data_IF_506678803225
#
_entry.id   IF_506678803225
#
_cell.length_a   1.000
_cell.length_b   1.000
_cell.length_c   1.000
_cell.angle_alpha   90.00
_cell.angle_beta   90.00
_cell.angle_gamma   90.00
#
_symmetry.space_group_name_H-M   'P 1'
#
loop_
_entity.id
_entity.type
_entity.pdbx_description
1 polymer ?
#
# COMPACT_ATOMS: atom_id res chain seq x y z
N UNK A 1 38.25 47.39 -83.48
CA UNK A 1 36.41 47.12 -83.19
C UNK A 1 36.02 47.11 -81.95
N UNK A 2 35.28 47.37 -81.71
CA UNK A 2 34.47 48.08 -80.26
C UNK A 2 34.90 46.80 -79.65
N UNK A 3 35.05 46.95 -78.16
CA UNK A 3 35.08 45.30 -77.18
C UNK A 3 33.99 44.92 -77.04
N UNK A 4 33.33 43.33 -77.04
CA UNK A 4 32.46 43.16 -76.74
C UNK A 4 31.56 43.48 -75.30
N UNK A 5 30.39 43.79 -74.55
CA UNK A 5 30.50 44.07 -73.21
C UNK A 5 30.61 42.99 -72.28
N UNK A 6 30.05 41.75 -73.34
CA UNK A 6 29.07 40.65 -72.11
C UNK A 6 30.96 40.10 -72.34
N UNK A 7 31.83 40.51 -72.55
CA UNK A 7 33.56 39.44 -72.27
C UNK A 7 34.09 40.55 -71.14
N UNK A 8 33.74 41.86 -71.09
CA UNK A 8 33.94 42.97 -69.52
C UNK A 8 33.39 42.06 -68.37
N UNK A 9 31.96 42.13 -68.54
CA UNK A 9 31.16 41.52 -67.48
C UNK A 9 31.51 40.49 -66.74
N UNK A 10 32.35 39.19 -67.26
CA UNK A 10 32.94 38.24 -67.21
C UNK A 10 34.41 37.98 -66.55
N UNK A 11 34.98 38.99 -66.55
CA UNK A 11 36.16 39.59 -66.24
C UNK A 11 36.21 39.99 -64.77
N UNK A 12 34.97 40.42 -64.00
CA UNK A 12 35.05 40.66 -62.32
C UNK A 12 34.64 39.68 -61.61
N UNK A 13 36.10 39.65 -61.09
CA UNK A 13 35.88 38.43 -60.06
C UNK A 13 34.24 38.31 -59.31
N UNK A 14 34.57 36.99 -59.38
CA UNK A 14 32.93 36.51 -58.32
C UNK A 14 33.19 37.40 -57.33
N UNK A 15 31.94 38.32 -56.32
CA UNK A 15 32.23 39.12 -55.01
C UNK A 15 31.96 38.43 -54.22
N UNK A 16 33.03 37.43 -53.38
CA UNK A 16 33.07 37.54 -52.13
C UNK A 16 32.65 37.72 -51.19
N UNK A 17 31.23 37.61 -50.69
CA UNK A 17 30.74 38.55 -49.64
C UNK A 17 31.56 37.48 -48.39
N UNK A 18 32.35 38.52 -47.77
CA UNK A 18 32.83 37.81 -45.96
C UNK A 18 31.58 38.45 -45.10
N UNK A 19 31.00 37.65 -44.46
CA UNK A 19 30.15 38.15 -43.65
C UNK A 19 30.62 38.69 -42.51
N UNK A 20 30.67 39.74 -41.24
CA UNK A 20 31.58 40.37 -40.48
C UNK A 20 30.78 40.02 -39.49
N UNK A 21 30.68 38.84 -39.05
CA UNK A 21 29.97 37.93 -37.80
C UNK A 21 30.28 36.83 -37.66
N UNK A 22 31.48 36.74 -36.40
CA UNK A 22 31.96 35.53 -35.79
C UNK A 22 31.30 34.36 -36.02
N UNK A 23 29.71 34.75 -35.78
CA UNK A 23 28.95 33.49 -36.02
C UNK A 23 27.90 33.15 -36.99
N UNK A 24 28.59 32.00 -37.41
CA UNK A 24 27.71 31.17 -38.32
C UNK A 24 27.12 30.64 -38.41
N UNK A 25 25.91 31.59 -38.61
CA UNK A 25 24.11 30.38 -38.49
C UNK A 25 24.07 29.57 -39.32
N UNK A 26 25.04 29.34 -40.42
CA UNK A 26 24.82 28.25 -41.46
C UNK A 26 25.29 26.73 -40.69
N UNK A 27 26.39 27.52 -39.96
CA UNK A 27 27.01 26.55 -38.72
C UNK A 27 26.19 25.85 -37.55
N UNK A 28 25.23 26.71 -37.38
CA UNK A 28 24.29 26.18 -36.29
C UNK A 28 23.43 25.61 -36.67
N UNK A 29 22.88 25.54 -38.05
CA UNK A 29 22.18 25.29 -38.56
C UNK A 29 22.31 23.73 -38.67
N UNK A 30 23.53 23.47 -39.79
CA UNK A 30 24.16 22.17 -39.96
C UNK A 30 24.48 21.53 -39.02
N UNK A 31 24.52 21.70 -37.60
CA UNK A 31 25.18 21.14 -36.50
C UNK A 31 24.03 20.92 -35.83
N UNK A 32 22.86 21.74 -35.72
CA UNK A 32 22.26 21.52 -34.94
C UNK A 32 20.65 20.99 -35.04
N UNK A 33 20.86 20.72 -36.52
CA UNK A 33 19.50 20.64 -37.04
C UNK A 33 18.69 18.90 -36.56
N UNK A 34 17.31 19.04 -36.50
CA UNK A 34 16.56 18.39 -35.65
C UNK A 34 16.43 18.12 -34.20
N UNK A 35 17.75 18.75 -33.89
CA UNK A 35 17.57 18.40 -32.16
C UNK A 35 17.19 19.32 -31.51
N UNK A 36 16.28 18.79 -30.90
CA UNK A 36 15.17 20.06 -29.95
C UNK A 36 15.05 19.50 -28.30
N UNK A 37 15.40 20.44 -27.39
CA UNK A 37 15.12 19.84 -25.85
C UNK A 37 13.62 19.99 -25.50
N UNK A 38 12.83 18.99 -25.16
CA UNK A 38 12.15 18.70 -24.89
C UNK A 38 11.70 18.48 -23.22
N UNK A 39 10.68 18.78 -22.47
CA UNK A 39 10.17 19.49 -21.13
C UNK A 39 8.96 19.14 -21.00
N UNK A 40 8.97 18.48 -19.66
CA UNK A 40 7.10 17.93 -19.13
C UNK A 40 7.19 19.18 -18.12
N UNK A 41 6.16 20.29 -18.25
CA UNK A 41 5.20 20.88 -17.39
C UNK A 41 4.24 21.18 -16.91
N UNK A 42 3.95 22.04 -16.30
CA UNK A 42 2.80 22.29 -15.23
C UNK A 42 2.83 23.51 -15.21
N UNK A 43 1.21 24.18 -16.47
CA UNK A 43 1.63 25.21 -16.42
C UNK A 43 0.36 25.56 -15.22
N UNK A 44 0.90 26.99 -14.22
CA UNK A 44 -0.15 27.24 -13.28
C UNK A 44 -1.17 28.06 -14.15
N UNK A 45 -2.44 28.39 -13.97
CA UNK A 45 -3.27 29.17 -14.50
C UNK A 45 -3.70 29.45 -13.44
N UNK A 46 -2.91 30.68 -12.68
CA UNK A 46 -3.36 31.02 -11.66
C UNK A 46 -5.17 32.04 -11.47
N UNK A 47 -5.55 32.30 -12.65
CA UNK A 47 -6.71 33.00 -12.98
C UNK A 47 -7.64 32.07 -13.26
N UNK A 48 -7.49 30.40 -13.16
CA UNK A 48 -8.85 29.52 -13.02
C UNK A 48 -7.97 28.57 -11.95
N UNK A 49 -6.82 28.48 -11.28
CA UNK A 49 -6.99 27.58 -10.47
C UNK A 49 -6.61 26.32 -10.67
N UNK A 50 -6.09 25.90 -12.20
CA UNK A 50 -6.08 24.50 -12.48
C UNK A 50 -4.49 24.78 -12.96
N UNK A 51 -3.98 23.26 -12.68
CA UNK A 51 -2.71 22.65 -13.29
C UNK A 51 -2.59 22.27 -14.29
N UNK A 52 -2.34 22.82 -15.58
CA UNK A 52 -2.48 22.09 -16.99
C UNK A 52 -0.95 21.47 -17.13
N UNK A 53 -1.09 19.87 -17.70
CA UNK A 53 0.15 19.43 -18.54
C UNK A 53 0.37 20.17 -19.57
N UNK A 54 1.81 20.76 -19.61
CA UNK A 54 2.31 21.09 -20.85
C UNK A 54 3.51 20.67 -21.89
N UNK A 55 3.93 20.31 -22.85
CA UNK A 55 5.38 20.32 -22.92
C UNK A 55 6.23 21.21 -24.19
N UNK A 56 7.10 21.60 -22.89
CA UNK A 56 7.63 22.80 -23.63
C UNK A 56 8.98 22.13 -24.32
N UNK A 57 9.13 22.81 -25.75
CA UNK A 57 10.40 22.33 -26.67
C UNK A 57 11.47 23.84 -27.31
N UNK A 58 12.25 23.71 -26.81
CA UNK A 58 13.62 24.77 -27.12
C UNK A 58 14.30 23.67 -28.75
N UNK A 59 14.39 24.50 -29.92
CA UNK A 59 15.06 24.57 -30.75
C UNK A 59 16.77 24.85 -30.57
N UNK A 60 17.32 23.92 -31.03
CA UNK A 60 18.62 24.70 -30.28
C UNK A 60 19.48 25.04 -31.93
N UNK A 61 18.30 24.77 -32.82
CA UNK A 61 18.94 25.65 -34.39
C UNK A 61 19.09 27.20 -34.09
N UNK A 62 17.92 27.56 -33.77
CA UNK A 62 17.49 29.11 -33.61
C UNK A 62 17.21 29.61 -32.56
N UNK A 63 17.39 28.80 -31.21
CA UNK A 63 17.24 29.18 -29.70
C UNK A 63 15.68 29.79 -29.83
N UNK A 64 14.72 29.13 -30.39
CA UNK A 64 13.23 29.47 -30.46
C UNK A 64 13.05 28.51 -29.10
N UNK A 65 11.33 28.93 -29.01
CA UNK A 65 10.83 27.91 -27.80
C UNK A 65 9.37 27.69 -28.42
N UNK A 66 8.84 26.15 -28.12
CA UNK A 66 7.08 26.22 -28.49
C UNK A 66 6.39 25.43 -27.26
N UNK A 67 5.60 25.77 -26.94
CA UNK A 67 4.72 25.25 -26.23
C UNK A 67 3.15 24.63 -26.92
N UNK A 68 3.30 23.54 -26.31
CA UNK A 68 2.20 22.54 -26.33
C UNK A 68 1.18 22.02 -25.41
N UNK A 69 -0.07 22.48 -25.70
CA UNK A 69 -1.07 21.75 -24.18
C UNK A 69 -1.09 19.86 -24.74
N UNK A 70 -0.72 19.33 -23.33
CA UNK A 70 -1.23 18.18 -23.51
C UNK A 70 -2.62 17.56 -23.70
N UNK A 71 -3.11 17.05 -24.43
CA UNK A 71 -4.24 16.23 -24.89
C UNK A 71 -4.77 15.70 -23.72
N UNK A 72 -6.03 16.61 -22.85
CA UNK A 72 -6.91 15.29 -21.61
C UNK A 72 -7.66 15.12 -22.67
N UNK A 73 -8.22 13.81 -21.55
CA UNK A 73 -9.23 13.26 -22.32
C UNK A 73 -10.55 13.83 -21.73
N UNK A 74 -10.71 14.79 -20.78
CA UNK A 74 -11.91 15.48 -19.86
C UNK A 74 -12.96 15.94 -21.12
N UNK A 75 -12.88 15.95 -22.21
CA UNK A 75 -13.70 17.14 -23.33
C UNK A 75 -13.40 18.08 -23.24
N UNK A 76 -12.48 18.49 -23.21
CA UNK A 76 -11.69 20.03 -23.25
C UNK A 76 -11.22 20.21 -25.38
N UNK A 77 -11.95 21.00 -25.57
CA UNK A 77 -11.32 21.10 -27.22
C UNK A 77 -9.93 21.39 -27.40
N UNK A 78 -9.24 20.77 -28.22
CA UNK A 78 -8.18 20.66 -27.93
C UNK A 78 -7.52 21.81 -29.24
N UNK A 79 -6.60 22.70 -28.40
CA UNK A 79 -5.57 23.72 -28.52
C UNK A 79 -3.88 23.18 -27.93
N UNK A 80 -4.00 22.43 -29.11
CA UNK A 80 -2.24 21.76 -29.27
C UNK A 80 -1.37 22.90 -29.10
N UNK A 81 -1.45 24.08 -29.67
CA UNK A 81 -0.59 24.78 -28.99
C UNK A 81 -0.75 25.69 -28.25
N UNK A 82 -0.15 26.29 -27.25
CA UNK A 82 -0.21 27.43 -26.12
C UNK A 82 0.43 28.31 -26.73
N UNK A 83 1.51 28.34 -27.46
CA UNK A 83 2.55 29.27 -27.71
C UNK A 83 2.93 28.80 -29.10
N UNK A 84 3.06 29.27 -30.30
CA UNK A 84 3.56 29.49 -31.05
C UNK A 84 5.56 29.44 -31.23
N UNK A 85 6.02 28.52 -32.16
CA UNK A 85 7.72 28.92 -32.05
C UNK A 85 7.90 30.43 -32.30
N UNK A 86 8.43 30.64 -31.28
CA UNK A 86 9.32 32.15 -31.33
C UNK A 86 10.73 31.86 -30.52
N UNK A 87 11.29 32.77 -30.57
CA UNK A 87 12.44 33.70 -29.90
C UNK A 87 11.90 34.60 -28.62
N UNK A 88 11.91 33.95 -27.42
CA UNK A 88 11.60 34.39 -25.89
C UNK A 88 12.72 35.20 -25.53
N UNK A 89 12.43 36.75 -25.38
CA UNK A 89 13.46 37.86 -23.94
C UNK A 89 12.79 37.48 -23.20
N UNK A 90 13.82 37.27 -22.33
CA UNK A 90 14.58 37.12 -20.74
C UNK A 90 14.19 38.59 -19.97
N UNK A 91 14.74 39.74 -20.77
CA UNK A 91 14.90 40.95 -20.19
C UNK A 91 14.43 42.09 -21.73
N UNK A 92 13.57 42.87 -21.45
CA UNK A 92 13.13 43.86 -21.92
C UNK A 92 13.69 45.34 -21.84
N UNK A 93 14.89 45.85 -22.92
CA UNK A 93 15.33 47.85 -22.63
C UNK A 93 13.58 48.25 -22.44
N UNK A 94 13.74 49.33 -21.35
CA UNK A 94 12.61 50.70 -21.49
C UNK A 94 12.66 50.63 -22.76
N UNK A 95 11.95 50.77 -23.81
CA UNK A 95 12.43 51.85 -25.06
C UNK A 95 11.33 53.54 -24.54
N UNK A 96 12.08 54.10 -24.28
CA UNK A 96 11.47 55.25 -23.83
C UNK A 96 10.99 56.63 -25.03
N UNK A 97 10.91 56.01 -26.09
CA UNK A 97 10.57 56.58 -27.31
C UNK A 97 9.10 56.45 -27.58
N UNK A 98 8.40 55.10 -27.44
CA UNK A 98 7.03 54.40 -27.99
C UNK A 98 6.38 54.00 -27.33
N UNK A 99 5.04 53.64 -26.79
CA UNK A 99 4.31 52.83 -26.23
C UNK A 99 4.58 51.32 -26.54
N UNK A 100 4.62 50.04 -25.96
CA UNK A 100 5.37 48.89 -26.51
C UNK A 100 4.12 48.28 -27.03
N UNK A 101 2.60 48.62 -26.93
CA UNK A 101 1.73 48.31 -27.73
C UNK A 101 1.40 48.22 -29.39
N UNK A 102 2.66 49.24 -30.12
CA UNK A 102 2.48 50.00 -31.24
C UNK A 102 3.60 49.04 -31.97
N UNK A 103 4.56 48.39 -31.44
CA UNK A 103 5.47 48.26 -32.48
C UNK A 103 6.43 46.52 -31.93
N UNK A 104 6.48 45.66 -32.99
CA UNK A 104 6.86 44.04 -32.90
C UNK A 104 8.20 44.68 -32.06
N UNK A 105 8.73 43.85 -30.59
CA UNK A 105 10.03 43.84 -30.15
C UNK A 105 11.13 43.60 -31.19
N UNK A 106 12.22 44.75 -31.56
CA UNK A 106 12.91 44.80 -32.45
C UNK A 106 14.23 44.09 -31.21
N UNK A 107 15.36 43.82 -32.46
CA UNK A 107 16.53 42.68 -31.81
C UNK A 107 17.24 43.50 -31.18
N UNK A 108 17.04 44.79 -31.07
CA UNK A 108 17.91 46.05 -30.49
C UNK A 108 17.14 46.25 -29.21
N UNK A 109 16.27 45.92 -28.84
CA UNK A 109 15.77 46.38 -27.83
C UNK A 109 15.46 45.36 -26.62
N UNK A 110 15.92 43.65 -26.88
CA UNK A 110 16.11 42.79 -25.65
C UNK A 110 17.59 43.07 -25.44
N UNK A 111 17.86 43.08 -23.96
CA UNK A 111 18.99 43.04 -23.24
C UNK A 111 19.69 41.15 -23.59
N UNK A 112 18.45 40.27 -23.31
CA UNK A 112 18.94 38.82 -22.75
C UNK A 112 17.56 37.88 -23.64
N UNK A 113 18.27 36.78 -24.24
CA UNK A 113 17.45 35.70 -24.68
C UNK A 113 17.15 34.66 -23.76
N UNK A 114 16.24 33.86 -23.58
CA UNK A 114 16.70 32.70 -22.60
C UNK A 114 17.54 31.62 -23.34
N UNK A 115 18.66 30.86 -22.95
CA UNK A 115 18.67 29.95 -23.00
C UNK A 115 19.22 28.94 -22.39
N UNK A 116 19.10 27.34 -23.34
CA UNK A 116 19.20 26.45 -22.28
C UNK A 116 19.43 25.76 -20.93
N UNK A 117 20.31 26.93 -20.58
CA UNK A 117 20.93 27.53 -19.11
C UNK A 117 20.00 27.63 -18.30
N UNK A 118 19.08 28.36 -18.58
CA UNK A 118 17.59 28.97 -17.88
C UNK A 118 16.82 27.75 -17.35
N UNK A 119 16.89 26.40 -18.14
CA UNK A 119 15.57 25.58 -17.96
C UNK A 119 16.10 24.27 -17.00
N UNK A 120 15.46 24.79 -15.97
CA UNK A 120 16.16 23.65 -14.75
C UNK A 120 15.01 22.85 -14.34
N UNK A 121 14.87 21.57 -14.31
CA UNK A 121 14.13 20.53 -14.04
C UNK A 121 13.67 20.68 -12.33
N UNK A 122 12.28 20.98 -12.00
CA UNK A 122 12.03 21.17 -10.54
C UNK A 122 12.11 22.54 -10.26
N UNK A 123 12.30 23.32 -10.78
CA UNK A 123 12.00 25.14 -10.88
C UNK A 123 10.98 25.55 -11.81
N UNK A 124 9.88 26.69 -11.37
CA UNK A 124 9.47 27.28 -12.11
C UNK A 124 9.95 28.65 -12.67
N UNK A 125 9.47 28.50 -14.43
CA UNK A 125 9.72 29.04 -15.23
C UNK A 125 8.68 30.27 -15.84
N UNK A 126 9.44 31.77 -15.65
CA UNK A 126 8.29 32.37 -16.00
C UNK A 126 8.79 32.43 -17.45
N UNK A 127 7.44 32.45 -18.83
CA UNK A 127 7.60 32.32 -19.93
C UNK A 127 6.56 33.82 -20.51
N UNK A 128 6.81 34.96 -20.85
CA UNK A 128 5.82 35.88 -20.94
C UNK A 128 4.92 36.08 -20.00
N UNK A 129 4.84 36.24 -18.61
CA UNK A 129 4.49 36.44 -17.53
C UNK A 129 3.58 35.17 -17.46
N UNK A 130 4.01 33.96 -17.62
CA UNK A 130 2.79 32.82 -17.72
C UNK A 130 3.72 31.90 -17.07
N UNK A 131 3.49 31.10 -15.43
CA UNK A 131 4.73 30.18 -14.76
C UNK A 131 4.26 28.81 -14.86
N UNK A 132 5.21 28.00 -15.46
CA UNK A 132 5.63 26.88 -15.78
C UNK A 132 6.38 25.97 -14.94
N UNK A 133 5.95 24.93 -14.29
CA UNK A 133 6.80 24.32 -13.55
C UNK A 133 7.54 22.84 -14.15
N UNK A 134 8.67 23.10 -14.51
CA UNK A 134 9.14 21.50 -15.18
C UNK A 134 9.39 20.48 -14.19
N UNK A 135 8.60 19.25 -14.46
CA UNK A 135 8.37 18.26 -13.75
C UNK A 135 9.20 17.15 -14.26
N UNK A 136 9.63 16.74 -15.84
CA UNK A 136 10.66 16.04 -16.34
C UNK A 136 10.79 16.73 -17.55
N UNK A 137 11.81 15.91 -18.04
CA UNK A 137 12.33 16.07 -19.57
C UNK A 137 12.63 14.98 -20.32
N UNK A 138 13.24 15.34 -21.83
CA UNK A 138 12.80 13.92 -22.27
C UNK A 138 14.24 13.22 -22.50
N UNK A 139 14.52 12.13 -22.96
CA UNK A 139 15.88 10.95 -22.79
C UNK A 139 16.92 12.21 -23.41
N UNK A 140 16.49 12.57 -24.55
CA UNK A 140 17.85 13.55 -25.21
C UNK A 140 18.38 14.81 -24.91
N UNK A 141 17.34 15.18 -24.28
CA UNK A 141 18.03 16.42 -23.06
C UNK A 141 18.76 16.02 -21.92
N UNK A 142 18.47 14.65 -21.29
CA UNK A 142 19.51 14.54 -20.22
C UNK A 142 20.54 14.14 -20.58
N UNK A 143 21.01 13.56 -21.73
CA UNK A 143 22.48 13.83 -22.44
C UNK A 143 22.95 14.82 -23.10
N UNK A 144 22.04 16.09 -23.21
CA UNK A 144 22.66 17.15 -24.03
C UNK A 144 22.96 17.71 -22.37
N UNK A 145 22.30 17.98 -21.59
CA UNK A 145 22.73 18.68 -20.65
C UNK A 145 24.14 17.88 -20.19
N UNK A 146 23.70 16.18 -19.80
CA UNK A 146 25.28 15.90 -18.79
C UNK A 146 26.57 15.97 -20.12
N UNK A 147 26.53 16.58 -21.19
CA UNK A 147 27.58 16.37 -21.95
C UNK A 147 27.87 18.25 -22.26
N UNK A 148 26.46 18.92 -22.35
CA UNK A 148 27.15 20.38 -22.71
C UNK A 148 27.28 20.87 -21.29
N UNK A 149 26.48 21.09 -20.12
CA UNK A 149 25.94 21.71 -18.82
C UNK A 149 26.10 20.71 -17.55
N UNK A 150 26.89 19.86 -17.24
CA UNK A 150 26.98 18.90 -16.04
C UNK A 150 27.08 19.50 -14.91
N UNK A 151 26.54 21.23 -14.56
CA UNK A 151 26.63 21.25 -13.50
C UNK A 151 24.49 21.75 -13.03
N UNK A 152 24.00 21.04 -13.95
CA UNK A 152 22.47 21.36 -14.06
C UNK A 152 22.27 20.08 -13.87
N UNK A 153 21.68 19.79 -12.26
CA UNK A 153 20.87 18.40 -12.23
C UNK A 153 19.10 18.40 -12.50
N UNK A 154 19.35 17.36 -13.43
CA UNK A 154 18.03 16.52 -13.82
C UNK A 154 17.05 15.65 -13.18
N UNK A 155 17.01 16.07 -11.85
CA UNK A 155 16.35 14.96 -11.60
C UNK A 155 14.49 15.06 -11.50
N UNK A 156 13.99 13.92 -12.11
CA UNK A 156 12.10 14.27 -12.34
C UNK A 156 11.89 14.27 -10.58
N UNK A 157 10.92 14.89 -10.71
CA UNK A 157 10.13 15.18 -9.86
C UNK A 157 8.68 14.37 -10.05
N UNK A 158 8.44 13.30 -8.90
CA UNK A 158 7.73 12.12 -8.87
C UNK A 158 6.64 13.11 -8.16
N UNK A 159 5.23 13.63 -8.98
CA UNK A 159 4.17 13.83 -8.12
C UNK A 159 2.80 13.24 -8.09
N UNK A 160 3.02 12.63 -6.92
CA UNK A 160 2.04 11.38 -6.24
C UNK A 160 0.89 12.28 -5.82
N UNK A 161 0.23 12.79 -6.20
CA UNK A 161 -0.87 13.48 -5.94
C UNK A 161 -2.20 12.54 -5.98
N UNK A 162 -2.15 11.73 -4.80
CA UNK A 162 -3.03 10.43 -4.28
C UNK A 162 -3.97 11.53 -3.60
N UNK A 163 -4.90 11.81 -3.59
CA UNK A 163 -6.04 12.42 -2.76
C UNK A 163 -6.12 11.59 -1.53
N UNK A 164 -5.68 12.09 -0.87
CA UNK A 164 -5.96 11.43 1.06
C UNK A 164 -7.19 10.76 0.82
N UNK A 165 -7.73 9.85 0.84
CA UNK A 165 -8.85 8.61 0.95
C UNK A 165 -9.13 8.40 2.40
N UNK A 166 -10.38 9.17 2.78
CA UNK A 166 -10.99 9.80 3.41
C UNK A 166 -11.75 8.26 3.92
N UNK A 167 -10.39 7.42 5.02
CA UNK A 167 -10.93 5.88 5.81
C UNK A 167 -12.07 6.17 6.18
N UNK A 168 -13.03 5.83 5.98
CA UNK A 168 -14.67 5.50 6.41
C UNK A 168 -14.33 4.32 7.58
N UNK A 169 -14.65 5.35 8.73
CA UNK A 169 -14.35 4.69 10.21
C UNK A 169 -15.45 3.70 10.68
N UNK A 170 -15.60 2.54 11.29
CA UNK A 170 -16.86 1.75 11.72
C UNK A 170 -17.19 2.54 12.75
N UNK A 171 -18.39 2.68 12.96
CA UNK A 171 -18.68 3.04 13.79
C UNK A 171 -18.78 2.45 15.30
N UNK A 172 -19.10 2.28 16.41
CA UNK A 172 -19.31 1.81 17.83
C UNK A 172 -20.15 0.87 17.56
N UNK A 173 -19.94 -0.41 18.54
CA UNK A 173 -21.26 -1.59 18.68
C UNK A 173 -22.20 -1.01 18.86
N UNK A 174 -23.51 -1.05 18.95
CA UNK A 174 -24.84 -0.76 19.43
C UNK A 174 -25.08 -1.76 20.08
N UNK A 175 -24.50 -2.98 20.77
CA UNK A 175 -25.09 -3.82 21.90
C UNK A 175 -26.02 -4.87 21.95
N UNK A 176 -26.61 -4.81 19.97
CA UNK A 176 -27.34 -5.85 19.66
C UNK A 176 -26.91 -6.97 18.72
N UNK A 177 -27.25 -8.13 18.81
CA UNK A 177 -26.53 -9.24 17.94
C UNK A 177 -25.18 -9.48 18.35
N UNK A 178 -24.50 -10.47 17.22
CA UNK A 178 -23.23 -10.49 17.24
C UNK A 178 -22.40 -9.46 16.62
N UNK A 179 -21.48 -9.17 17.11
CA UNK A 179 -20.52 -7.78 16.65
C UNK A 179 -19.89 -8.69 14.69
N UNK A 180 -19.77 -9.30 14.70
CA UNK A 180 -19.46 -9.99 13.02
C UNK A 180 -20.92 -9.79 12.25
N UNK A 181 -22.17 -9.82 12.93
CA UNK A 181 -23.12 -9.67 12.19
C UNK A 181 -23.62 -8.10 11.94
N UNK A 182 -23.14 -7.40 12.98
CA UNK A 182 -23.64 -6.07 13.12
C UNK A 182 -22.49 -5.40 12.45
N UNK A 183 -21.12 -5.85 12.10
CA UNK A 183 -20.20 -5.26 11.59
C UNK A 183 -21.04 -5.07 9.82
N UNK A 184 -21.84 -6.32 9.18
CA UNK A 184 -21.63 -6.53 8.00
C UNK A 184 -22.75 -5.68 7.31
N UNK A 185 -23.75 -4.64 8.77
CA UNK A 185 -24.28 -3.40 8.51
C UNK A 185 -23.91 -2.24 8.45
N UNK A 186 -22.60 -2.23 8.45
CA UNK A 186 -22.01 -0.90 8.48
C UNK A 186 -21.25 -1.42 6.70
N UNK A 187 -20.75 -2.23 6.85
CA UNK A 187 -19.96 -2.24 5.15
C UNK A 187 -20.91 -2.63 4.22
N UNK A 188 -21.86 -2.69 4.39
CA UNK A 188 -23.26 -3.33 3.03
C UNK A 188 -24.22 -2.81 3.02
N UNK A 189 -25.27 -1.97 2.48
CA UNK A 189 -26.42 -1.41 2.56
C UNK A 189 -27.21 -3.32 2.72
N UNK A 190 -26.77 -4.46 1.87
CA UNK A 190 -27.58 -5.37 2.29
C UNK A 190 -26.27 -6.46 2.77
N UNK A 191 -26.81 -7.06 4.32
CA UNK A 191 -26.20 -7.31 4.95
C UNK A 191 -25.87 -8.96 4.67
N UNK A 192 -24.67 -9.23 4.31
CA UNK A 192 -24.50 -10.66 4.26
C UNK A 192 -23.93 -11.19 5.90
N UNK A 193 -24.87 -12.37 5.44
CA UNK A 193 -24.19 -13.50 7.01
C UNK A 193 -22.62 -13.77 7.09
N UNK A 194 -22.03 -13.39 8.54
CA UNK A 194 -21.11 -13.47 8.30
C UNK A 194 -20.62 -14.89 8.25
N UNK A 195 -19.53 -15.17 7.03
CA UNK A 195 -18.75 -16.27 6.69
C UNK A 195 -17.82 -17.01 8.22
N UNK A 196 -17.98 -18.23 8.63
CA UNK A 196 -17.31 -19.24 9.61
C UNK A 196 -16.00 -19.96 8.93
N UNK A 197 -14.89 -20.02 9.25
CA UNK A 197 -13.37 -20.35 8.90
C UNK A 197 -13.79 -21.73 9.43
N UNK A 198 -14.79 -22.20 7.65
CA UNK A 198 -14.38 -23.74 7.46
C UNK A 198 -13.80 -24.50 8.27
N UNK A 199 -12.76 -24.32 7.55
CA UNK A 199 -11.23 -25.00 7.53
C UNK A 199 -11.02 -25.64 9.00
N UNK A 200 -11.19 -24.19 9.27
CA UNK A 200 -10.66 -24.97 11.28
C UNK A 200 -12.05 -25.64 11.88
N UNK A 201 -13.44 -25.31 11.07
CA UNK A 201 -14.07 -26.20 12.21
C UNK A 201 -14.39 -27.43 11.16
N UNK A 202 -13.81 -28.27 10.55
CA UNK A 202 -13.23 -29.15 9.50
C UNK A 202 -12.25 -30.12 10.19
N UNK A 203 -10.92 -29.60 10.00
CA UNK A 203 -9.83 -29.72 10.65
C UNK A 203 -9.55 -29.91 12.06
N UNK A 204 -10.57 -29.08 13.11
CA UNK A 204 -10.52 -29.22 14.15
C UNK A 204 -11.81 -30.37 14.52
N UNK A 205 -12.18 -30.30 14.53
CA UNK A 205 -13.75 -31.31 14.47
C UNK A 205 -13.55 -32.55 15.26
N UNK A 206 -14.11 -32.89 16.57
CA UNK A 206 -14.39 -33.38 17.65
C UNK A 206 -13.19 -33.60 18.45
N UNK A 207 -11.65 -32.33 18.32
CA UNK A 207 -11.00 -32.32 19.00
C UNK A 207 -11.44 -31.33 20.02
N UNK A 208 -11.14 -31.59 21.27
CA UNK A 208 -11.79 -31.04 22.23
C UNK A 208 -10.45 -31.25 24.11
N UNK A 209 -9.87 -30.20 24.06
CA UNK A 209 -9.11 -29.73 25.00
C UNK A 209 -9.95 -29.81 26.59
N UNK A 210 -9.71 -30.96 27.47
CA UNK A 210 -10.09 -30.85 29.23
C UNK A 210 -9.50 -30.55 29.89
N UNK A 211 -9.81 -29.60 30.53
CA UNK A 211 -9.39 -29.36 32.06
C UNK A 211 -9.73 -29.17 32.86
N UNK A 212 -9.39 -29.76 34.30
CA UNK A 212 -10.12 -30.04 35.78
C UNK A 212 -9.10 -28.12 36.05
N UNK A 213 -11.11 -28.14 37.04
CA UNK A 213 -10.58 -26.56 37.34
C UNK A 213 -10.96 -26.86 38.68
N UNK A 214 -11.19 -25.68 39.53
CA UNK A 214 -12.00 -25.17 40.34
C UNK A 214 -12.22 -23.85 41.01
N UNK A 215 -13.29 -23.63 41.62
CA UNK A 215 -14.34 -22.42 41.70
C UNK A 215 -13.64 -21.43 42.58
N UNK A 216 -12.69 -20.67 42.30
CA UNK A 216 -12.52 -19.43 43.05
C UNK A 216 -12.57 -18.45 44.13
N UNK A 217 -13.79 -18.95 45.05
CA UNK A 217 -14.82 -18.28 45.62
C UNK A 217 -14.82 -18.04 47.05
N UNK A 218 -15.42 -17.13 47.27
CA UNK A 218 -14.91 -16.62 49.22
C UNK A 218 -15.99 -17.73 49.68
N UNK A 219 -16.88 -18.42 49.44
CA UNK A 219 -17.86 -19.13 49.99
C UNK A 219 -17.05 -20.46 50.27
N UNK A 220 -16.80 -20.88 51.54
CA UNK A 220 -16.38 -22.22 51.96
C UNK A 220 -17.28 -23.55 51.68
N UNK A 221 -18.39 -23.38 50.72
CA UNK A 221 -19.10 -24.38 50.39
C UNK A 221 -18.92 -24.85 49.00
N UNK A 222 -17.75 -23.52 48.23
CA UNK A 222 -17.37 -23.71 46.75
C UNK A 222 -16.22 -24.53 46.71
N UNK A 223 -15.72 -25.07 47.91
CA UNK A 223 -14.04 -25.31 47.61
C UNK A 223 -13.92 -26.60 47.22
N UNK A 224 -14.73 -27.17 47.84
CA UNK A 224 -15.12 -28.90 46.91
C UNK A 224 -15.76 -29.30 46.11
N UNK A 225 -16.37 -27.73 44.99
CA UNK A 225 -16.50 -28.24 43.81
C UNK A 225 -15.65 -28.50 42.80
N UNK A 226 -15.73 -29.53 41.73
CA UNK A 226 -14.59 -30.05 40.80
C UNK A 226 -15.54 -30.05 39.39
N UNK A 227 -14.87 -28.71 38.53
CA UNK A 227 -15.23 -28.41 37.06
C UNK A 227 -14.46 -29.29 36.10
N UNK A 228 -15.30 -29.37 35.28
CA UNK A 228 -14.07 -29.59 33.88
C UNK A 228 -14.84 -28.23 32.83
N UNK A 229 -13.72 -27.87 32.47
CA UNK A 229 -13.66 -27.11 31.15
C UNK A 229 -12.96 -27.53 30.08
N UNK A 230 -13.85 -27.21 29.20
CA UNK A 230 -14.10 -28.14 27.82
C UNK A 230 -13.64 -27.23 26.81
N UNK A 231 -12.54 -27.10 26.08
CA UNK A 231 -12.04 -25.67 25.11
C UNK A 231 -12.31 -26.60 23.70
N UNK A 232 -13.46 -26.56 23.09
CA UNK A 232 -13.58 -26.64 21.28
C UNK A 232 -12.98 -26.13 20.49
N UNK A 233 -11.87 -26.98 20.01
CA UNK A 233 -11.05 -26.23 18.88
C UNK A 233 -11.68 -25.68 17.37
N UNK A 234 -12.64 -26.68 17.52
CA UNK A 234 -13.53 -26.25 15.95
C UNK A 234 -14.04 -24.49 15.62
N UNK A 235 -14.15 -24.14 16.93
CA UNK A 235 -14.99 -22.91 16.88
C UNK A 235 -14.24 -22.30 18.23
N UNK A 236 -13.77 -22.41 18.96
CA UNK A 236 -13.00 -21.17 20.37
C UNK A 236 -13.82 -21.60 21.25
N UNK A 237 -14.95 -22.19 21.47
CA UNK A 237 -15.93 -22.28 22.73
C UNK A 237 -15.33 -23.03 24.04
N UNK A 238 -15.95 -22.04 24.90
CA UNK A 238 -15.35 -23.17 25.93
C UNK A 238 -17.08 -23.52 26.79
N UNK A 239 -17.33 -24.82 27.31
CA UNK A 239 -18.19 -25.11 28.09
C UNK A 239 -17.44 -25.45 29.46
N UNK A 240 -18.20 -25.40 30.75
CA UNK A 240 -17.59 -25.70 31.79
C UNK A 240 -19.22 -26.56 32.56
N UNK A 241 -18.41 -28.10 32.91
CA UNK A 241 -19.12 -28.90 33.49
C UNK A 241 -18.92 -29.37 34.89
N UNK A 242 -19.63 -29.14 35.58
CA UNK A 242 -19.60 -29.43 37.46
C UNK A 242 -19.67 -31.01 37.58
N UNK A 243 -18.75 -31.37 37.67
CA UNK A 243 -18.91 -33.09 38.78
C UNK A 243 -19.72 -33.20 39.71
N UNK A 244 -20.88 -34.07 39.99
CA UNK A 244 -21.71 -34.50 40.44
C UNK A 244 -21.27 -34.78 41.88
N UNK A 245 -20.67 -34.50 42.66
CA UNK A 245 -20.34 -35.23 44.21
C UNK A 245 -21.69 -35.63 44.77
N UNK A 246 -21.25 -36.84 45.53
CA UNK A 246 -22.42 -37.72 46.58
C UNK A 246 -22.47 -36.75 47.63
N UNK A 247 -23.84 -36.80 48.84
CA UNK A 247 -23.98 -35.64 50.14
C UNK A 247 -23.22 -34.38 49.85
N UNK A 248 -23.01 -33.75 49.19
CA UNK A 248 -22.79 -32.43 48.67
C UNK A 248 -23.60 -31.27 48.63
N UNK A 249 -24.77 -31.68 48.70
CA UNK A 249 -26.47 -30.82 48.82
C UNK A 249 -26.15 -30.00 47.21
N UNK A 250 -25.37 -29.91 46.51
CA UNK A 250 -25.60 -29.41 45.37
C UNK A 250 -25.43 -30.51 43.84
N UNK A 251 -26.58 -30.01 42.87
CA UNK A 251 -27.06 -30.66 41.69
C UNK A 251 -25.77 -30.12 40.88
N UNK A 252 -24.98 -31.12 40.41
CA UNK A 252 -23.90 -31.49 39.69
C UNK A 252 -24.49 -31.32 37.60
N UNK A 253 -24.02 -30.46 37.07
CA UNK A 253 -24.61 -30.35 35.55
C UNK A 253 -23.79 -29.94 34.66
N UNK A 254 -24.30 -29.20 33.55
CA UNK A 254 -23.81 -28.19 33.00
C UNK A 254 -24.08 -26.80 33.52
N UNK A 255 -22.97 -26.45 33.76
CA UNK A 255 -22.71 -24.64 34.26
C UNK A 255 -22.56 -23.92 33.39
N UNK A 256 -22.07 -24.12 32.29
CA UNK A 256 -21.56 -23.26 30.84
C UNK A 256 -22.10 -24.19 30.22
N UNK A 257 -22.94 -23.28 29.00
CA UNK A 257 -23.23 -24.08 27.88
C UNK A 257 -22.22 -23.92 27.25
N UNK A 258 -21.83 -23.87 25.50
CA UNK A 258 -20.50 -23.64 24.69
C UNK A 258 -21.02 -22.17 24.29
N UNK A 259 -19.88 -21.33 24.84
CA UNK A 259 -20.24 -20.14 24.77
C UNK A 259 -18.31 -19.48 24.21
N UNK A 260 -18.39 -18.64 23.36
CA UNK A 260 -17.05 -17.96 23.43
C UNK A 260 -17.17 -17.10 24.57
N UNK A 261 -15.70 -16.60 25.34
CA UNK A 261 -15.63 -16.26 26.30
C UNK A 261 -14.44 -15.13 26.14
N UNK A 262 -14.94 -13.75 26.41
CA UNK A 262 -14.11 -12.67 25.88
C UNK A 262 -13.17 -12.71 26.95
N UNK A 263 -11.67 -12.32 26.93
CA UNK A 263 -10.53 -12.02 28.51
C UNK A 263 -11.04 -10.77 28.87
N UNK A 264 -10.87 -10.82 30.69
CA UNK A 264 -11.02 -9.74 31.12
C UNK A 264 -10.14 -8.32 30.45
N UNK A 265 -11.02 -7.38 30.50
CA UNK A 265 -10.34 -6.26 30.09
C UNK A 265 -10.52 -5.84 28.34
N UNK A 266 -11.05 -6.93 28.00
CA UNK A 266 -11.45 -6.48 26.44
C UNK A 266 -12.39 -5.64 26.22
N UNK A 267 -12.50 -4.24 25.68
CA UNK A 267 -12.89 -3.38 24.85
C UNK A 267 -14.24 -4.55 23.90
N UNK A 268 -15.43 -3.56 24.36
CA UNK A 268 -16.96 -4.16 23.51
C UNK A 268 -16.54 -4.50 22.06
N UNK A 269 -15.96 -2.92 21.58
CA UNK A 269 -16.14 -2.91 20.05
C UNK A 269 -14.66 -4.19 19.39
N UNK A 270 -13.61 -4.56 20.55
CA UNK A 270 -12.60 -5.08 19.86
C UNK A 270 -12.70 -6.74 20.93
N UNK A 271 -13.31 -7.58 21.17
CA UNK A 271 -13.25 -8.44 21.84
C UNK A 271 -12.19 -9.77 21.78
N UNK A 272 -11.12 -9.17 22.81
CA UNK A 272 -10.36 -10.41 22.56
C UNK A 272 -11.01 -11.93 23.27
N UNK A 273 -10.67 -13.17 22.70
CA UNK A 273 -10.95 -14.31 23.12
C UNK A 273 -10.03 -14.97 23.85
N UNK A 274 -10.57 -15.98 24.56
CA UNK A 274 -9.47 -16.72 25.54
C UNK A 274 -9.08 -18.04 24.40
N UNK A 275 -7.69 -18.26 24.37
CA UNK A 275 -7.39 -19.17 23.31
C UNK A 275 -6.54 -20.33 24.00
N UNK A 276 -6.02 -21.19 23.27
CA UNK A 276 -5.04 -22.36 24.39
C UNK A 276 -4.47 -22.08 24.64
N UNK A 277 -3.71 -20.60 24.11
CA UNK A 277 -2.62 -20.23 24.62
C UNK A 277 -2.69 -19.54 26.29
N UNK A 278 -3.82 -19.38 26.21
CA UNK A 278 -4.11 -18.53 27.82
C UNK A 278 -4.75 -19.45 28.75
N UNK A 279 -4.69 -20.58 28.76
CA UNK A 279 -4.94 -21.82 29.22
C UNK A 279 -3.85 -22.50 30.26
N UNK A 280 -3.45 -22.20 30.88
CA UNK A 280 -2.00 -22.49 31.83
C UNK A 280 -2.72 -23.31 32.56
N UNK A 281 -1.95 -24.36 33.36
CA UNK A 281 -2.76 -24.94 34.56
C UNK A 281 -1.88 -23.65 35.81
N UNK A 282 -3.11 -23.69 36.55
CA UNK A 282 -2.86 -22.66 37.56
C UNK A 282 -2.71 -21.58 37.40
N UNK A 283 -3.36 -21.09 36.03
CA UNK A 283 -4.12 -19.36 36.11
C UNK A 283 -5.30 -20.04 35.79
N UNK A 284 -5.63 -18.31 36.28
CA UNK A 284 -7.55 -18.15 36.18
C UNK A 284 -7.77 -17.72 35.21
N UNK A 285 -9.33 -18.23 34.74
CA UNK A 285 -10.02 -18.05 33.68
C UNK A 285 -11.10 -17.66 34.23
N UNK A 286 -11.54 -16.28 33.75
CA UNK A 286 -12.75 -15.26 34.35
C UNK A 286 -13.89 -15.69 33.54
N UNK A 287 -15.08 -16.30 33.65
CA UNK A 287 -16.32 -16.53 33.06
C UNK A 287 -16.90 -16.09 33.86
N UNK A 288 -18.34 -14.55 33.23
CA UNK A 288 -18.61 -13.91 33.66
C UNK A 288 -18.87 -13.78 35.35
N UNK A 289 -17.77 -13.27 35.64
CA UNK A 289 -17.34 -12.83 37.04
C UNK A 289 -17.30 -14.17 37.87
N UNK A 290 -17.21 -15.28 37.57
CA UNK A 290 -16.67 -16.24 38.10
C UNK A 290 -15.15 -16.51 37.78
N UNK A 291 -14.25 -17.09 39.32
CA UNK A 291 -12.91 -17.24 38.69
C UNK A 291 -12.35 -18.76 38.54
N UNK A 292 -11.99 -19.60 37.35
CA UNK A 292 -12.08 -20.57 37.66
C UNK A 292 -9.97 -20.38 37.21
N UNK A 293 -9.65 -21.52 38.17
CA UNK A 293 -8.45 -22.23 38.56
C UNK A 293 -8.20 -22.87 37.62
N UNK A 294 -7.33 -23.21 37.05
CA UNK A 294 -6.99 -24.61 36.34
C UNK A 294 -6.31 -25.28 36.82
N UNK A 295 -6.55 -26.89 37.68
CA UNK A 295 -5.62 -27.27 38.36
C UNK A 295 -4.87 -28.66 38.19
N UNK A 296 -5.68 -29.09 36.98
CA UNK A 296 -5.32 -29.93 36.03
C UNK A 296 -5.34 -30.60 34.47
N UNK A 297 -5.12 -31.17 33.80
CA UNK A 297 -5.18 -31.16 32.25
C UNK A 297 -5.11 -32.75 31.83
N UNK A 298 -5.94 -32.67 30.89
CA UNK A 298 -6.12 -34.25 29.83
C UNK A 298 -4.71 -34.75 29.49
N UNK A 299 -4.39 -35.43 29.31
CA UNK A 299 -2.82 -35.73 28.47
C UNK A 299 -3.50 -35.96 26.92
N UNK A 300 -4.22 -35.81 26.42
CA UNK A 300 -4.61 -35.10 25.02
C UNK A 300 -4.14 -33.73 25.01
N UNK A 301 -4.25 -32.90 25.80
CA UNK A 301 -4.08 -31.48 26.07
C UNK A 301 -2.57 -31.44 25.70
N UNK A 302 -1.51 -32.46 26.19
CA UNK A 302 -0.16 -31.99 26.35
C UNK A 302 0.35 -32.20 24.63
N UNK A 303 -0.24 -33.17 24.14
CA UNK A 303 -0.10 -33.37 23.14
C UNK A 303 -0.20 -32.48 21.65
N UNK A 304 -1.50 -31.99 21.97
CA UNK A 304 -1.85 -31.23 21.11
C UNK A 304 -1.21 -29.51 21.27
N UNK A 305 -1.01 -29.26 22.52
CA UNK A 305 0.05 -28.15 22.74
C UNK A 305 1.55 -28.19 21.96
N UNK A 306 2.11 -29.43 22.02
CA UNK A 306 3.27 -29.46 21.86
C UNK A 306 3.38 -29.56 20.05
N UNK A 307 1.95 -30.15 19.53
CA UNK A 307 2.17 -30.22 18.41
C UNK A 307 1.97 -28.38 17.41
N UNK A 308 1.13 -27.77 18.69
CA UNK A 308 1.22 -25.95 18.16
C UNK A 308 2.23 -25.13 18.78
N UNK A 309 3.41 -25.93 19.40
CA UNK A 309 4.50 -25.15 20.48
C UNK A 309 5.16 -23.96 19.65
N UNK A 310 5.22 -23.31 18.39
CA UNK A 310 5.55 -22.77 18.21
C UNK A 310 4.28 -21.18 18.26
N UNK A 311 3.44 -21.30 18.77
CA UNK A 311 1.90 -20.05 18.88
C UNK A 311 1.78 -20.21 20.21
N UNK A 312 2.14 -20.99 20.96
CA UNK A 312 2.33 -20.94 22.52
C UNK A 312 3.07 -20.26 23.21
N UNK A 313 2.87 -19.94 24.50
CA UNK A 313 3.74 -19.34 24.99
C UNK A 313 4.44 -20.71 26.20
N UNK A 314 5.82 -20.52 26.08
CA UNK A 314 6.82 -21.67 26.52
C UNK A 314 6.19 -21.85 27.91
N UNK A 315 5.47 -20.99 28.97
CA UNK A 315 5.02 -20.95 30.14
C UNK A 315 4.08 -22.05 30.24
N UNK A 316 3.01 -22.01 29.53
CA UNK A 316 1.36 -22.83 29.62
C UNK A 316 2.31 -24.11 29.26
N UNK A 317 2.81 -24.60 28.08
CA UNK A 317 3.27 -26.12 27.94
C UNK A 317 4.02 -26.40 28.69
N UNK A 318 4.86 -25.82 29.77
CA UNK A 318 5.93 -26.60 31.26
C UNK A 318 5.03 -26.61 32.22
N UNK A 319 4.18 -25.87 32.04
CA UNK A 319 3.06 -25.94 33.36
C UNK A 319 2.44 -27.08 33.41
N UNK A 320 1.76 -27.62 31.95
CA UNK A 320 1.05 -28.65 31.48
C UNK A 320 2.16 -30.02 31.86
N UNK A 321 3.45 -30.25 31.14
CA UNK A 321 4.20 -31.05 31.32
C UNK A 321 5.18 -31.24 33.04
N UNK A 322 4.77 -30.38 33.60
CA UNK A 322 5.63 -30.40 35.32
C UNK A 322 3.92 -31.47 36.26
N UNK A 323 2.42 -31.49 35.53
CA UNK A 323 1.72 -31.82 36.22
C UNK A 323 1.42 -32.96 35.47
N UNK A 324 1.63 -33.28 34.42
CA UNK A 324 1.46 -34.81 33.91
C UNK A 324 2.73 -35.35 34.07
N UNK A 325 3.81 -35.23 35.23
CA UNK A 325 4.98 -35.93 35.66
C UNK A 325 5.92 -36.18 33.98
N UNK A 326 5.82 -35.82 32.57
CA UNK A 326 6.99 -36.36 31.64
C UNK A 326 7.77 -34.93 32.19
N UNK A 327 8.63 -36.11 32.90
CA UNK A 327 10.13 -36.13 32.67
C UNK A 327 10.97 -35.57 31.53
N UNK A 328 11.38 -34.85 30.74
CA UNK A 328 12.07 -34.91 29.59
C UNK A 328 13.20 -35.49 29.34
N UNK A 329 13.19 -37.07 29.16
CA UNK A 329 14.15 -37.54 29.17
C UNK A 329 14.80 -37.62 27.68
N UNK A 330 15.36 -36.89 27.16
CA UNK A 330 15.98 -37.08 26.11
C UNK A 330 16.99 -38.85 26.04
N UNK A 331 15.96 -38.71 25.04
CA UNK A 331 16.14 -40.22 24.08
C UNK A 331 15.49 -41.00 23.17
N UNK A 332 16.42 -41.58 21.89
CA UNK A 332 15.87 -42.12 21.12
C UNK A 332 14.97 -42.90 21.13
N UNK A 333 14.09 -43.29 19.98
CA UNK A 333 13.73 -44.55 19.30
C UNK A 333 12.86 -45.65 20.15
N UNK A 334 11.50 -45.88 20.00
CA UNK A 334 11.30 -46.66 19.69
C UNK A 334 9.67 -46.56 19.05
N UNK A 335 9.06 -46.73 17.74
CA UNK A 335 7.51 -46.89 17.65
C UNK A 335 7.31 -48.18 17.66
N UNK A 336 5.95 -48.68 18.50
CA UNK A 336 5.15 -49.80 18.28
C UNK A 336 4.14 -49.75 19.10
N UNK A 337 2.79 -48.88 18.55
CA UNK A 337 1.33 -49.34 18.42
C UNK A 337 0.74 -48.83 17.44
N UNK A 338 0.39 -49.96 16.26
CA UNK A 338 -0.68 -49.92 15.13
C UNK A 338 -2.53 -50.12 16.03
N UNK A 339 -3.08 -49.47 15.79
CA UNK A 339 -4.66 -49.42 16.05
C UNK A 339 -5.45 -48.51 16.10
N UNK A 340 -5.53 -47.24 15.10
CA UNK A 340 -6.75 -46.35 15.31
C UNK A 340 -6.43 -45.55 13.62
N UNK A 341 -5.83 -46.19 12.61
CA UNK A 341 -5.76 -45.40 11.83
C UNK A 341 -6.72 -44.91 10.79
N UNK A 342 -8.01 -46.05 10.39
CA UNK A 342 -9.16 -46.14 9.32
C UNK A 342 -10.20 -45.08 9.12
N UNK A 343 -10.38 -44.66 10.42
CA UNK A 343 -11.52 -43.29 10.24
C UNK A 343 -10.33 -42.35 9.77
N UNK A 344 -9.57 -42.09 10.55
CA UNK A 344 -8.48 -40.82 10.04
C UNK A 344 -8.36 -40.17 8.39
N UNK A 345 -8.04 -41.41 7.95
CA UNK A 345 -6.98 -41.23 6.62
C UNK A 345 -8.47 -40.90 5.57
N UNK A 346 -10.10 -41.50 6.02
CA UNK A 346 -10.91 -40.89 5.04
C UNK A 346 -11.10 -39.20 5.18
N UNK A 347 -11.06 -38.60 6.82
CA UNK A 347 -11.40 -37.71 7.13
C UNK A 347 -9.74 -36.28 6.45
N UNK A 348 -8.42 -37.01 6.55
CA UNK A 348 -7.45 -36.38 6.08
C UNK A 348 -7.74 -36.02 4.80
N UNK A 349 -7.90 -37.40 3.81
CA UNK A 349 -8.30 -37.75 1.98
C UNK A 349 -9.46 -36.56 1.43
N UNK A 350 -10.80 -36.29 2.86
CA UNK A 350 -11.78 -35.45 2.21
C UNK A 350 -10.85 -34.09 2.47
N UNK A 351 -10.46 -33.71 3.54
CA UNK A 351 -10.15 -32.07 3.77
C UNK A 351 -9.10 -31.99 2.61
N UNK A 352 -8.05 -32.69 2.47
CA UNK A 352 -6.82 -32.48 1.21
C UNK A 352 -8.13 -32.41 -0.12
N UNK A 353 -8.88 -33.25 -0.63
CA UNK A 353 -10.09 -32.76 -1.90
C UNK A 353 -10.57 -31.50 -1.81
N UNK A 354 -10.85 -31.03 -0.30
CA UNK A 354 -12.06 -30.15 -0.05
C UNK A 354 -10.62 -28.86 -0.03
N UNK A 355 -9.27 -28.58 0.65
CA UNK A 355 -8.67 -27.59 0.11
C UNK A 355 -8.12 -27.60 -1.30
N UNK A 356 -8.14 -28.72 -2.17
CA UNK A 356 -7.67 -28.61 -3.77
C UNK A 356 -8.60 -28.18 -3.81
N UNK A 357 -9.80 -28.26 -3.93
CA UNK A 357 -10.95 -27.10 -4.74
C UNK A 357 -11.15 -25.61 -4.36
N UNK A 358 -11.05 -26.11 -3.00
CA UNK A 358 -10.87 -24.04 -2.59
C UNK A 358 -9.94 -23.26 -3.02
N UNK A 359 -8.97 -24.10 -3.10
CA UNK A 359 -7.58 -23.09 -3.97
C UNK A 359 -7.91 -23.08 -5.40
N UNK A 360 -7.97 -24.33 -6.25
CA UNK A 360 -8.53 -24.19 -7.35
C UNK A 360 -9.64 -22.49 -8.16
N UNK A 361 -10.62 -22.87 -7.47
CA UNK A 361 -11.55 -22.11 -7.44
C UNK A 361 -11.22 -20.61 -7.02
N UNK A 362 -10.21 -20.07 -6.13
CA UNK A 362 -9.81 -18.86 -5.90
C UNK A 362 -8.94 -18.43 -7.11
N UNK A 363 -8.18 -19.23 -7.62
CA UNK A 363 -6.86 -18.49 -9.07
C UNK A 363 -8.10 -18.49 -9.91
N UNK A 364 -9.78 -18.91 -9.78
CA UNK A 364 -10.29 -18.49 -11.21
C UNK A 364 -10.93 -17.28 -11.02
N UNK A 365 -10.83 -16.84 -10.10
CA UNK A 365 -11.80 -15.45 -9.51
C UNK A 365 -10.81 -14.26 -8.92
N UNK A 366 -9.61 -14.04 -9.27
CA UNK A 366 -8.50 -12.93 -9.20
C UNK A 366 -8.01 -12.37 -10.65
#
# INVERSE_FOLDING_TARGET
MPVDPYTEHRRKPLLSHTTPSDFDRLHQFLTMDRKVLRFFALWDDSHYGETRPVTITYFLVDDTVEIREADAPNGRIPFPVLMRRQRLPKKLKESQAFPTCVLEVSKEEVDEYYSPKDFHVGQTITLLGRHFQLCDCDGFTKEYYAKNHPDIDMKPIERTEKLPERKKEIPPYNGFGSLEDTLQNCLSLIPKQPKKNLLQLLENDHKVLRYSARLDSQFSEDEGRRFVLSYFLANDMISIYEKPTRNSGVIGGKFLEKTRIPKPGSTVDHPEFYSPADLAIGSTVEVFNHRFVLTDADQYVLTYLESISSQIPSQTLASVRQKLGVRTTNNEQNGKSQSADYKNIKLEYCIKSIKKRYFKHKRQSS
#
